data_IF_444133333561
#
_entry.id   IF_444133333561
#
_cell.length_a   1.000
_cell.length_b   1.000
_cell.length_c   1.000
_cell.angle_alpha   90.00
_cell.angle_beta   90.00
_cell.angle_gamma   90.00
#
_symmetry.space_group_name_H-M   'P 1'
#
loop_
_entity.id
_entity.type
_entity.pdbx_description
1 polymer ?
#
# COMPACT_ATOMS: atom_id res chain seq x y z
N UNK A 1 14.59 -18.09 -3.01
CA UNK A 1 13.76 -16.94 -2.21
C UNK A 1 12.11 -16.97 -3.44
N UNK A 2 10.99 -17.80 -2.73
CA UNK A 2 9.65 -18.38 -3.45
C UNK A 2 8.60 -17.15 -3.53
N UNK A 3 8.52 -17.50 -4.70
CA UNK A 3 7.37 -15.54 -5.07
C UNK A 3 6.50 -15.81 -4.26
N UNK A 4 5.61 -16.95 -3.79
CA UNK A 4 4.48 -16.42 -2.80
C UNK A 4 5.12 -15.99 -1.27
N UNK A 5 6.08 -15.90 -1.29
CA UNK A 5 6.72 -15.28 0.26
C UNK A 5 6.82 -14.27 -0.11
N UNK A 6 7.61 -13.85 -1.45
CA UNK A 6 7.93 -12.37 -1.83
C UNK A 6 6.64 -11.17 -1.88
N UNK A 7 5.75 -12.00 -2.13
CA UNK A 7 4.29 -11.51 -2.98
C UNK A 7 3.81 -11.03 -1.12
N UNK A 8 3.91 -11.95 -0.52
CA UNK A 8 2.98 -12.08 0.64
C UNK A 8 3.74 -11.13 1.70
N UNK A 9 5.31 -11.13 2.06
CA UNK A 9 5.85 -10.53 2.82
C UNK A 9 5.82 -8.59 1.93
N UNK A 10 5.38 -8.07 0.84
CA UNK A 10 5.93 -7.30 0.50
C UNK A 10 4.65 -6.46 0.69
N UNK A 11 3.43 -7.43 0.41
CA UNK A 11 2.31 -7.02 0.56
C UNK A 11 1.80 -6.06 1.98
N UNK A 12 2.50 -7.47 3.02
CA UNK A 12 2.68 -6.58 4.16
C UNK A 12 3.07 -5.83 4.50
N UNK A 13 4.28 -5.26 4.31
CA UNK A 13 5.02 -3.82 4.61
C UNK A 13 4.50 -2.55 3.95
N UNK A 14 3.37 -2.68 2.40
CA UNK A 14 3.51 -1.71 2.85
C UNK A 14 1.91 -1.37 3.18
N UNK A 15 0.93 -2.82 3.33
CA UNK A 15 -0.33 -2.62 4.25
C UNK A 15 -0.14 -1.62 5.31
N UNK A 16 0.63 -2.33 5.99
CA UNK A 16 1.39 -1.92 7.42
C UNK A 16 1.46 -0.21 7.64
N UNK A 17 2.23 0.38 6.82
CA UNK A 17 2.58 1.54 6.31
C UNK A 17 1.78 2.50 5.57
N UNK A 18 1.20 2.09 4.76
CA UNK A 18 -0.30 2.85 4.54
C UNK A 18 -1.02 2.83 5.77
N UNK A 19 -1.48 1.45 6.37
CA UNK A 19 -2.36 1.39 7.69
C UNK A 19 -2.08 2.56 8.63
N UNK A 20 -0.92 2.69 8.95
CA UNK A 20 -0.15 3.95 9.89
C UNK A 20 -0.02 5.26 9.44
N UNK A 21 -0.04 5.28 7.98
CA UNK A 21 0.41 6.87 7.39
C UNK A 21 -1.21 7.48 7.30
N UNK A 22 -1.85 6.70 6.34
CA UNK A 22 -3.63 6.89 6.16
C UNK A 22 -4.40 8.19 7.29
N UNK A 23 -4.27 7.70 8.38
CA UNK A 23 -4.91 9.14 9.23
C UNK A 23 -4.38 10.12 9.50
N UNK A 24 -2.93 10.30 9.58
CA UNK A 24 -1.93 10.71 10.18
C UNK A 24 -1.92 12.04 8.73
N UNK A 25 -1.89 11.53 7.62
CA UNK A 25 -1.33 12.34 6.25
C UNK A 25 -2.88 13.28 6.01
N UNK A 26 -4.11 12.15 6.31
CA UNK A 26 -5.44 13.14 6.72
C UNK A 26 -5.84 13.95 7.36
N UNK A 27 -5.31 13.42 8.84
CA UNK A 27 -5.52 14.92 9.35
C UNK A 27 -4.81 16.25 9.73
N UNK A 28 -3.71 15.89 8.73
CA UNK A 28 -2.36 16.94 8.65
C UNK A 28 -3.00 18.02 7.63
N UNK A 29 -3.72 16.90 6.29
CA UNK A 29 -4.19 17.51 5.39
C UNK A 29 -5.83 18.41 5.84
N UNK A 30 -6.56 18.04 6.54
CA UNK A 30 -7.64 18.74 7.29
C UNK A 30 -7.26 19.51 8.19
N UNK A 31 -6.24 19.78 8.39
CA UNK A 31 -5.88 21.06 9.51
C UNK A 31 -4.90 21.99 8.72
N UNK A 32 -4.42 21.46 7.88
CA UNK A 32 -4.30 22.37 6.68
C UNK A 32 -4.91 22.84 5.57
N UNK A 33 -6.48 22.50 5.56
CA UNK A 33 -7.50 23.16 5.17
C UNK A 33 -8.34 24.31 6.18
N UNK A 34 -7.60 23.68 6.97
CA UNK A 34 -8.76 24.63 7.93
C UNK A 34 -8.27 25.94 8.24
N UNK A 35 -6.76 25.87 8.26
CA UNK A 35 -5.74 27.37 8.52
C UNK A 35 -5.71 28.09 7.28
N UNK A 36 -5.96 27.55 6.30
CA UNK A 36 -6.07 28.17 4.61
C UNK A 36 -7.33 28.91 4.64
N UNK A 37 -8.27 28.24 5.39
CA UNK A 37 -9.78 28.65 5.39
C UNK A 37 -9.79 29.83 5.99
N UNK A 38 -8.95 30.42 7.61
CA UNK A 38 -8.45 31.49 8.31
C UNK A 38 -7.82 32.28 8.08
N UNK A 39 -6.93 32.22 7.11
CA UNK A 39 -5.64 32.65 7.13
C UNK A 39 -6.28 34.20 6.28
N UNK A 40 -5.33 35.11 6.26
CA UNK A 40 -5.11 36.19 5.74
C UNK A 40 -4.76 35.74 4.49
N UNK A 41 -4.82 36.75 2.91
CA UNK A 41 -3.91 36.34 1.93
C UNK A 41 -2.61 36.62 1.89
N UNK A 42 -2.16 37.08 2.92
CA UNK A 42 -0.45 36.61 2.93
C UNK A 42 -0.22 35.16 3.51
N UNK A 43 -0.40 35.36 4.49
CA UNK A 43 -0.52 34.18 5.28
C UNK A 43 -0.55 32.73 4.15
N UNK A 44 -1.61 32.75 3.74
CA UNK A 44 -2.36 31.85 3.06
C UNK A 44 -1.08 31.35 2.36
N UNK A 45 -0.26 31.54 1.60
CA UNK A 45 0.59 31.47 0.45
C UNK A 45 1.78 30.54 1.62
N UNK A 46 1.84 31.14 2.47
CA UNK A 46 2.98 30.07 3.69
C UNK A 46 2.33 28.48 3.56
N UNK A 47 0.71 28.55 4.08
CA UNK A 47 0.51 27.66 4.57
C UNK A 47 0.13 26.55 2.91
N UNK A 48 -0.36 27.26 2.17
CA UNK A 48 -0.36 26.59 0.71
C UNK A 48 1.12 25.92 0.26
N UNK A 49 2.21 26.48 0.15
CA UNK A 49 3.12 25.87 0.67
C UNK A 49 3.21 24.75 0.98
N UNK A 50 3.10 24.59 2.53
CA UNK A 50 2.99 23.10 3.33
C UNK A 50 2.15 22.43 2.69
N UNK A 51 0.96 22.71 1.87
CA UNK A 51 -0.12 21.55 0.91
C UNK A 51 0.81 21.08 0.45
N UNK A 52 1.92 21.52 -0.30
CA UNK A 52 2.63 20.59 -2.08
C UNK A 52 3.22 19.05 -0.95
N UNK A 53 4.02 19.18 0.08
CA UNK A 53 4.42 17.66 0.59
C UNK A 53 3.12 16.63 0.99
N UNK A 54 1.88 17.50 1.63
CA UNK A 54 0.76 16.40 1.64
C UNK A 54 0.01 15.90 0.49
N UNK A 55 -0.27 16.87 -0.28
CA UNK A 55 -0.16 16.50 -1.73
C UNK A 55 0.26 15.62 -2.15
N UNK A 56 1.55 15.15 -2.26
CA UNK A 56 2.48 14.03 -2.33
C UNK A 56 2.25 13.13 -1.34
N UNK A 57 2.14 13.19 -0.27
CA UNK A 57 1.84 11.94 0.94
C UNK A 57 0.44 11.38 0.40
N UNK A 58 -0.13 11.70 0.08
CA UNK A 58 -1.47 11.64 -0.57
C UNK A 58 -1.36 11.03 -1.63
N UNK A 59 -0.85 11.28 -2.84
CA UNK A 59 -0.67 10.72 -3.89
C UNK A 59 -0.02 9.12 -3.75
N UNK A 60 1.20 9.16 -2.60
CA UNK A 60 2.13 8.31 -2.18
C UNK A 60 0.92 6.92 -1.56
N UNK A 61 0.49 7.18 -0.99
CA UNK A 61 -1.21 6.48 0.06
C UNK A 61 -1.99 5.96 -1.26
N UNK A 62 -2.23 6.71 -2.05
CA UNK A 62 -3.09 6.01 -2.65
C UNK A 62 -2.46 5.41 -4.54
N UNK A 63 -1.45 5.03 -4.65
CA UNK A 63 -0.19 4.45 -5.16
C UNK A 63 -0.23 3.25 -4.59
N UNK A 64 0.16 2.98 -3.04
CA UNK A 64 -0.07 2.31 -2.08
C UNK A 64 -1.07 1.33 -2.16
N UNK A 65 -1.89 2.27 -2.18
CA UNK A 65 -3.67 1.50 -2.41
C UNK A 65 -3.40 0.59 -3.61
N UNK A 66 -3.09 1.06 -4.83
CA UNK A 66 -3.29 0.36 -5.80
C UNK A 66 -2.24 -0.75 -6.14
N UNK A 67 -0.92 -0.80 -5.20
CA UNK A 67 0.23 -1.66 -5.62
C UNK A 67 -0.86 -2.90 -4.14
N UNK A 68 -1.23 -3.06 -3.00
CA UNK A 68 -1.84 -3.91 -2.26
C UNK A 68 -3.07 -4.40 -3.45
N UNK A 69 -3.50 -3.76 -4.07
CA UNK A 69 -4.69 -4.47 -4.68
C UNK A 69 -4.16 -5.17 -5.73
N UNK A 70 -3.27 -5.09 -6.48
CA UNK A 70 -2.41 -6.14 -7.75
C UNK A 70 -1.59 -7.03 -6.60
N UNK A 71 -1.19 -6.79 -5.81
CA UNK A 71 -0.24 -7.55 -4.96
C UNK A 71 -1.15 -8.88 -4.19
N UNK A 72 -2.46 -8.38 -3.79
CA UNK A 72 -3.36 -8.91 -3.42
C UNK A 72 -4.13 -10.41 -4.36
N UNK A 73 -4.03 -9.30 -5.65
CA UNK A 73 -4.74 -10.45 -6.81
C UNK A 73 -3.27 -11.33 -6.86
N UNK A 74 -2.47 -11.22 -7.24
CA UNK A 74 -1.06 -11.65 -7.38
C UNK A 74 -1.42 -13.17 -6.19
N UNK A 75 -1.18 -12.53 -5.22
CA UNK A 75 -1.53 -13.62 -3.96
C UNK A 75 -2.94 -14.93 -4.46
N UNK A 76 -3.89 -14.26 -4.52
CA UNK A 76 -5.20 -15.12 -4.88
C UNK A 76 -4.40 -15.98 -6.31
N UNK A 77 -3.81 -15.66 -7.47
CA UNK A 77 -3.39 -16.16 -8.11
C UNK A 77 -2.37 -17.40 -8.01
N UNK A 78 -1.76 -17.19 -6.81
CA UNK A 78 -0.06 -17.98 -5.90
C UNK A 78 -0.96 -18.91 -5.54
N UNK A 79 -2.10 -18.75 -4.75
CA UNK A 79 -2.78 -19.68 -4.16
C UNK A 79 -3.17 -20.71 -4.91
N UNK A 80 -3.96 -20.42 -6.15
CA UNK A 80 -4.81 -20.73 -6.39
C UNK A 80 -3.82 -22.09 -7.65
N UNK A 81 -2.66 -21.61 -8.10
CA UNK A 81 -1.98 -22.22 -8.60
C UNK A 81 -1.22 -23.45 -7.82
N UNK A 82 -0.91 -23.06 -6.58
CA UNK A 82 -0.52 -23.90 -5.46
C UNK A 82 -1.31 -25.19 -5.42
N UNK A 83 -2.52 -24.49 -5.39
CA UNK A 83 -3.43 -25.57 -4.85
C UNK A 83 -3.54 -26.19 -6.08
N UNK A 84 -3.61 -25.66 -7.03
CA UNK A 84 -4.05 -26.78 -8.23
C UNK A 84 -2.53 -27.80 -8.51
N UNK A 85 -1.32 -27.17 -7.99
CA UNK A 85 -0.18 -27.88 -8.10
C UNK A 85 -0.06 -29.20 -7.18
N UNK A 86 -0.54 -29.11 -6.31
CA UNK A 86 -0.81 -29.84 -4.77
C UNK A 86 -2.06 -30.89 -5.92
N UNK A 87 -2.97 -30.67 -6.03
CA UNK A 87 -4.07 -31.74 -6.25
C UNK A 87 -3.02 -32.37 -7.99
N UNK A 88 -2.67 -31.70 -8.54
CA UNK A 88 -2.07 -32.08 -9.81
C UNK A 88 -0.82 -33.11 -9.43
N UNK A 89 -0.03 -33.34 -8.36
CA UNK A 89 0.58 -33.89 -7.94
C UNK A 89 2.40 -33.25 -8.39
N UNK A 90 2.20 -31.79 -9.10
CA UNK A 90 3.39 -31.84 -10.16
C UNK A 90 3.97 -30.98 -9.36
N UNK A 91 3.24 -30.40 -7.99
CA UNK A 91 4.73 -29.66 -6.83
C UNK A 91 5.05 -30.84 -5.92
N UNK A 92 6.22 -30.73 -5.86
CA UNK A 92 7.27 -31.71 -4.80
C UNK A 92 6.94 -30.94 -3.40
N UNK A 93 6.31 -31.54 -2.67
CA UNK A 93 6.46 -31.38 -1.31
C UNK A 93 6.82 -32.40 -0.67
N UNK A 94 8.28 -31.93 -0.44
CA UNK A 94 9.30 -33.04 0.16
C UNK A 94 10.47 -34.18 -0.34
N UNK A 95 10.04 -33.64 -1.84
CA UNK A 95 12.05 -34.11 -2.28
C UNK A 95 11.96 -35.59 -2.03
N UNK A 96 11.09 -36.86 -2.39
CA UNK A 96 11.06 -38.05 -2.02
C UNK A 96 10.00 -38.56 -3.28
N UNK A 97 10.84 -39.66 -4.29
CA UNK A 97 9.72 -40.10 -5.44
C UNK A 97 9.17 -41.00 -5.00
N UNK A 98 8.08 -41.23 -5.50
CA UNK A 98 6.90 -42.41 -5.69
C UNK A 98 7.32 -43.30 -7.23
#
# INVERSE_FOLDING_TARGET
>A
MNAGFLITTVYWVIFTVRKHFTPKVTAAIKANAYDLNRATPDEAQAIARKGKPLTAAKWALRIAGWAENVLAVLMIVWLAFLIGALITGTTFVFGYPV
#
